data_IF_146280884133
#
_entry.id   IF_146280884133
#
_cell.length_a   1.000
_cell.length_b   1.000
_cell.length_c   1.000
_cell.angle_alpha   90.00
_cell.angle_beta   90.00
_cell.angle_gamma   90.00
#
_symmetry.space_group_name_H-M   'P 1'
#
loop_
_entity.id
_entity.type
_entity.pdbx_description
1 polymer ?
#
# COMPACT_ATOMS: atom_id res chain seq x y z
N UNK A 1 -14.32 -17.62 10.67
CA UNK A 1 -14.08 -16.43 10.01
C UNK A 1 -12.68 -15.79 10.14
N UNK A 2 -12.15 -16.41 10.89
CA UNK A 2 -10.15 -15.78 10.82
C UNK A 2 -9.39 -15.71 9.72
N UNK A 3 -9.98 -17.77 8.77
CA UNK A 3 -9.55 -17.83 7.72
C UNK A 3 -9.38 -16.70 6.29
N UNK A 4 -11.00 -16.30 6.52
CA UNK A 4 -10.84 -15.13 5.07
C UNK A 4 -9.88 -14.66 5.35
N UNK A 5 -10.11 -13.54 6.39
CA UNK A 5 -8.95 -12.55 7.02
C UNK A 5 -7.62 -12.68 6.53
N UNK A 6 -7.14 -13.61 7.05
CA UNK A 6 -5.49 -14.22 6.83
C UNK A 6 -5.49 -13.95 5.55
N UNK A 7 -6.44 -15.12 4.14
CA UNK A 7 -6.36 -14.75 3.37
C UNK A 7 -6.27 -13.57 2.61
N UNK A 8 -7.20 -12.64 3.41
CA UNK A 8 -7.27 -10.91 2.58
C UNK A 8 -5.59 -10.77 3.20
N UNK A 9 -5.25 -10.51 4.19
CA UNK A 9 -4.15 -10.19 4.75
C UNK A 9 -2.90 -10.44 4.05
N UNK A 10 -2.99 -11.47 3.70
CA UNK A 10 -1.49 -12.35 3.37
C UNK A 10 -1.72 -11.91 1.68
N UNK A 11 -2.73 -11.87 1.25
CA UNK A 11 -2.72 -11.97 -0.40
C UNK A 11 -3.14 -10.34 -0.37
N UNK A 12 -3.26 -9.14 0.62
CA UNK A 12 -3.27 -7.77 0.06
C UNK A 12 -1.72 -7.44 0.74
N UNK A 13 -0.66 -8.20 1.09
CA UNK A 13 0.47 -7.77 1.00
C UNK A 13 1.28 -7.14 -0.36
N UNK A 14 0.22 -8.35 -0.92
CA UNK A 14 0.91 -7.78 -2.66
C UNK A 14 0.19 -6.77 -2.98
N UNK A 15 -0.95 -6.28 -2.76
CA UNK A 15 -1.84 -5.52 -3.15
C UNK A 15 -1.47 -4.02 -3.10
N UNK A 16 -1.34 -3.51 -1.58
CA UNK A 16 -0.63 -2.47 -1.40
C UNK A 16 0.87 -1.74 -1.78
N UNK A 17 1.59 -3.15 -1.47
CA UNK A 17 2.67 -2.98 -2.79
C UNK A 17 2.73 -2.48 -4.05
N UNK A 18 1.42 -3.72 -4.77
CA UNK A 18 1.30 -2.89 -6.32
C UNK A 18 1.06 -1.47 -6.37
N UNK A 19 -0.66 -1.34 -5.22
CA UNK A 19 -0.84 0.07 -5.49
C UNK A 19 0.14 1.36 -5.06
N UNK A 20 1.18 0.85 -4.03
CA UNK A 20 2.12 1.96 -3.79
C UNK A 20 3.37 2.58 -5.04
N UNK A 21 3.63 0.93 -5.91
CA UNK A 21 4.71 0.77 -6.95
C UNK A 21 3.71 1.85 -7.97
N UNK A 22 2.71 1.37 -8.08
CA UNK A 22 1.54 1.81 -9.31
C UNK A 22 1.50 3.57 -9.13
N UNK A 23 1.16 3.82 -7.43
CA UNK A 23 1.32 5.42 -7.46
C UNK A 23 2.56 6.03 -7.57
N UNK A 24 3.67 5.76 -7.23
CA UNK A 24 5.09 6.32 -7.24
C UNK A 24 5.17 6.36 -9.19
N UNK A 25 4.84 4.93 -9.87
CA UNK A 25 5.22 5.58 -11.22
C UNK A 25 4.15 6.91 -11.59
N UNK A 26 2.78 6.89 -11.65
CA UNK A 26 2.22 7.29 -11.72
C UNK A 26 2.60 9.07 -11.27
N UNK A 27 2.84 8.77 -10.16
CA UNK A 27 3.62 10.01 -9.67
C UNK A 27 4.67 10.98 -10.16
N UNK A 28 5.77 9.94 -10.85
CA UNK A 28 6.81 10.11 -11.45
C UNK A 28 6.72 10.96 -12.85
N UNK A 29 5.54 9.83 -13.31
CA UNK A 29 5.15 10.31 -14.67
C UNK A 29 4.50 11.71 -14.71
N UNK A 30 3.36 12.14 -13.91
CA UNK A 30 2.53 13.05 -13.80
C UNK A 30 3.98 14.43 -13.23
N UNK A 31 4.89 13.96 -13.04
CA UNK A 31 5.89 15.39 -12.30
C UNK A 31 6.66 15.26 -13.66
N UNK A 32 6.98 14.41 -14.65
CA UNK A 32 7.89 15.10 -15.35
C UNK A 32 6.42 15.41 -17.05
N UNK A 33 5.30 14.92 -16.75
CA UNK A 33 4.69 15.98 -17.84
C UNK A 33 3.75 17.21 -17.20
N UNK A 34 4.40 17.45 -15.84
CA UNK A 34 4.66 18.84 -15.39
C UNK A 34 5.77 19.54 -15.99
N UNK A 35 6.63 19.03 -16.92
CA UNK A 35 7.66 20.35 -17.16
C UNK A 35 6.97 21.54 -18.40
N UNK A 36 7.59 22.37 -18.64
CA UNK A 36 6.64 23.78 -19.07
C UNK A 36 6.71 23.19 -21.08
N UNK A 37 7.67 22.27 -21.66
CA UNK A 37 7.42 21.54 -23.05
C UNK A 37 5.78 21.15 -22.82
N UNK A 38 4.87 20.73 -22.06
CA UNK A 38 3.93 20.38 -22.22
C UNK A 38 2.33 21.10 -21.55
N UNK A 39 2.54 22.15 -22.22
CA UNK A 39 1.35 23.27 -21.27
C UNK A 39 0.08 23.11 -21.82
N UNK A 40 -0.34 22.30 -22.86
CA UNK A 40 -1.61 21.90 -23.49
C UNK A 40 -1.81 20.05 -23.02
N UNK A 41 -0.96 19.31 -21.76
CA UNK A 41 -1.36 18.09 -21.55
C UNK A 41 -1.33 18.86 -19.41
N UNK A 42 -1.12 19.66 -19.10
CA UNK A 42 -0.80 20.01 -17.67
C UNK A 42 -1.88 19.37 -16.88
N UNK A 43 -3.42 19.70 -17.52
CA UNK A 43 -4.58 19.65 -16.98
C UNK A 43 -4.64 17.48 -16.71
N UNK A 44 -4.02 17.09 -17.62
CA UNK A 44 -3.70 15.58 -17.33
C UNK A 44 -2.61 15.18 -16.53
N UNK A 45 -1.94 15.75 -16.78
CA UNK A 45 -0.51 15.79 -16.04
C UNK A 45 -0.63 15.79 -14.13
N UNK A 46 -1.94 17.13 -14.27
CA UNK A 46 -2.49 17.11 -12.62
C UNK A 46 -3.02 15.97 -11.75
N UNK A 47 -4.11 15.48 -12.95
CA UNK A 47 -4.84 14.27 -12.41
C UNK A 47 -4.20 12.96 -12.28
N UNK A 48 -3.04 12.59 -13.19
CA UNK A 48 -2.38 11.54 -13.04
C UNK A 48 -1.61 11.87 -11.80
N UNK A 49 -1.26 13.09 -11.39
CA UNK A 49 -0.25 13.50 -10.21
C UNK A 49 -1.26 13.04 -9.43
N UNK A 50 -2.81 13.74 -9.08
CA UNK A 50 -3.39 13.35 -8.10
C UNK A 50 -3.89 11.84 -7.53
N UNK A 51 -3.83 11.27 -8.89
CA UNK A 51 -4.52 9.71 -9.01
C UNK A 51 -3.43 9.18 -8.50
N UNK A 52 -1.98 9.06 -8.82
CA UNK A 52 -1.39 8.96 -8.06
C UNK A 52 -0.20 8.94 -7.12
N UNK A 53 -0.82 9.68 -5.97
CA UNK A 53 -0.80 10.51 -5.05
C UNK A 53 -1.55 9.93 -4.16
N UNK A 54 -3.12 9.66 -4.37
CA UNK A 54 -3.90 8.88 -3.72
C UNK A 54 -3.94 7.34 -3.58
N UNK A 55 -3.33 6.84 -4.73
CA UNK A 55 -2.95 5.69 -5.24
C UNK A 55 -1.98 5.08 -4.01
N UNK A 56 -0.50 5.76 -3.83
CA UNK A 56 0.52 5.96 -2.94
C UNK A 56 -0.18 6.09 -1.68
N UNK A 57 -0.95 6.84 -1.02
CA UNK A 57 -1.62 6.93 0.11
C UNK A 57 -2.26 5.76 0.59
N UNK A 58 -2.79 5.45 -0.36
CA UNK A 58 -3.95 4.31 -0.06
C UNK A 58 -3.37 3.05 0.23
N UNK A 59 -1.83 2.61 -0.67
CA UNK A 59 -0.85 1.69 -0.24
C UNK A 59 0.01 1.51 1.19
N UNK A 60 0.49 2.99 1.32
CA UNK A 60 1.16 3.73 3.00
C UNK A 60 -0.06 3.38 4.12
N UNK A 61 -1.18 3.30 3.79
CA UNK A 61 -1.90 3.33 4.74
C UNK A 61 -2.49 1.54 4.94
N UNK A 62 -2.05 0.75 3.80
CA UNK A 62 -2.44 -0.62 4.28
C UNK A 62 -1.23 -0.92 4.69
N UNK A 63 0.27 -0.96 4.06
CA UNK A 63 0.83 -1.22 4.74
C UNK A 63 0.85 -0.79 6.19
N UNK A 64 0.95 0.33 6.61
CA UNK A 64 0.67 0.39 8.06
C UNK A 64 0.27 -0.34 8.67
N UNK A 65 -1.45 -0.87 8.43
CA UNK A 65 -2.35 -1.16 9.09
C UNK A 65 -1.96 -3.01 9.03
N UNK A 66 -1.07 -3.19 8.03
CA UNK A 66 -0.55 -4.74 8.09
C UNK A 66 0.66 -4.72 9.26
N UNK A 67 1.25 -3.49 9.29
CA UNK A 67 2.77 -3.13 10.12
C UNK A 67 1.64 -3.46 12.25
N UNK A 68 0.91 -2.65 11.90
CA UNK A 68 0.49 -1.80 13.01
C UNK A 68 -0.35 -4.32 13.78
N UNK A 69 -1.00 -4.89 13.00
CA UNK A 69 -1.81 -5.54 13.25
C UNK A 69 -0.59 -6.81 13.05
N UNK A 70 0.72 -6.92 12.86
CA UNK A 70 1.63 -8.21 12.76
C UNK A 70 2.40 -7.58 14.06
N UNK A 71 2.47 -6.56 14.25
CA UNK A 71 3.15 -6.38 15.88
C UNK A 71 2.24 -6.33 17.30
N UNK A 72 0.90 -6.76 16.67
CA UNK A 72 0.38 -7.56 18.25
C UNK A 72 1.02 -8.59 18.35
N UNK A 73 2.26 -8.74 19.40
CA UNK A 73 2.56 -9.77 20.01
C UNK A 73 1.41 -11.06 20.44
N UNK A 74 1.81 -12.70 19.58
CA UNK A 74 0.80 -13.08 19.73
C UNK A 74 0.52 -13.29 20.94
N UNK A 75 -0.30 -13.72 21.49
CA UNK A 75 -0.65 -13.84 23.13
C UNK A 75 0.05 -15.35 23.17
N UNK A 76 1.29 -15.21 24.95
CA UNK A 76 2.00 -15.87 24.99
C UNK A 76 1.45 -17.54 24.85
N UNK A 77 2.13 -18.34 24.48
CA UNK A 77 1.13 -20.13 24.43
C UNK A 77 1.46 -20.11 25.53
N UNK A 78 0.10 -20.10 26.69
CA UNK A 78 -0.36 -20.54 27.42
C UNK A 78 0.05 -22.17 27.60
N UNK A 79 0.97 -22.88 27.78
CA UNK A 79 0.91 -24.46 28.03
C UNK A 79 1.00 -25.22 26.63
N UNK A 80 2.45 -25.16 25.86
CA UNK A 80 3.51 -26.12 25.25
C UNK A 80 5.02 -25.85 26.31
N UNK A 81 4.58 -26.75 27.74
CA UNK A 81 6.00 -26.78 28.31
C UNK A 81 5.42 -27.79 29.69
N UNK A 82 4.93 -28.56 29.36
CA UNK A 82 4.40 -29.78 30.35
C UNK A 82 4.77 -31.51 29.56
N UNK A 83 5.53 -31.75 28.92
CA UNK A 83 6.08 -33.36 28.50
C UNK A 83 7.36 -33.44 28.23
N UNK A 84 8.47 -33.84 29.58
CA UNK A 84 9.55 -34.46 29.23
C UNK A 84 9.98 -34.94 30.26
#
# INVERSE_FOLDING_TARGET
MTELIRLLVCKYSWVHLSLGLLGNTAFFIGSIMFLPSFESWKTFAVWLFIGGAFFMLIGAIGQFLVYTLDDVPAAPKLGQDRGG
#
